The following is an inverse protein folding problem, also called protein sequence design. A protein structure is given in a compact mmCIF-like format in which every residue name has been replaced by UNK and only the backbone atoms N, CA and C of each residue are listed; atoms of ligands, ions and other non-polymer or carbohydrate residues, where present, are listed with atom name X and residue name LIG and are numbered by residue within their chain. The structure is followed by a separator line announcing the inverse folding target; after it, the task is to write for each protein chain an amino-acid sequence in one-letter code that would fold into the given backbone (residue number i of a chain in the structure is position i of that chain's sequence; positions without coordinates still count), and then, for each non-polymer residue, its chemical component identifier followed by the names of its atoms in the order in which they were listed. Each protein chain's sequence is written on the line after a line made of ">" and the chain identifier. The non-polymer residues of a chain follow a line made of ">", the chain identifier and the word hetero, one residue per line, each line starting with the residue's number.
data_IF_124714307071
#
_entry.id   IF_124714307071
#
_cell.length_a   1.000
_cell.length_b   1.000
_cell.length_c   1.000
_cell.angle_alpha   90.00
_cell.angle_beta   90.00
_cell.angle_gamma   90.00
#
_symmetry.space_group_name_H-M   'P 1'
#
loop_
_entity.id
_entity.type
_entity.pdbx_description
1 polymer ?
#
# COMPACT_ATOMS: atom_id res chain seq x y z
N UNK A 1 0.58 -35.29 12.96
CA UNK A 1 -0.65 -34.64 12.93
C UNK A 1 -0.01 -33.16 12.18
N UNK A 2 -0.42 -33.08 10.98
CA UNK A 2 0.01 -31.45 10.19
C UNK A 2 -0.12 -30.57 11.08
N UNK A 3 -0.02 -29.86 11.67
CA UNK A 3 -0.67 -28.15 12.50
C UNK A 3 -0.44 -27.29 10.75
N UNK A 4 -1.33 -27.36 10.23
CA UNK A 4 -1.64 -26.39 9.53
C UNK A 4 -1.67 -24.53 10.05
N UNK A 5 -0.61 -24.25 9.61
CA UNK A 5 -0.55 -22.85 10.75
C UNK A 5 -1.51 -21.86 9.38
N UNK A 6 -2.62 -21.57 10.58
CA UNK A 6 -3.28 -21.24 9.89
C UNK A 6 -2.92 -19.10 9.91
N UNK A 7 -1.94 -19.01 9.06
CA UNK A 7 -1.43 -17.70 8.88
C UNK A 7 -2.42 -16.83 8.39
N UNK A 8 -2.27 -15.37 8.62
CA UNK A 8 -3.34 -14.47 8.62
C UNK A 8 -3.85 -14.48 7.15
N UNK A 9 -5.04 -14.12 6.90
CA UNK A 9 -5.62 -14.92 5.33
C UNK A 9 -4.74 -14.07 4.13
N UNK A 10 -4.06 -14.71 3.22
CA UNK A 10 -3.80 -13.86 1.90
C UNK A 10 -4.50 -14.00 1.02
N UNK A 11 -5.62 -13.43 1.54
CA UNK A 11 -7.07 -13.67 0.39
C UNK A 11 -6.29 -12.84 -0.77
N UNK A 12 -5.44 -11.99 -0.60
CA UNK A 12 -4.67 -11.59 -2.36
C UNK A 12 -3.98 -12.84 -2.92
N UNK A 13 -3.65 -13.97 -2.65
CA UNK A 13 -3.27 -15.19 -3.13
C UNK A 13 -4.02 -15.59 -3.98
N UNK A 14 -5.25 -16.18 -3.61
CA UNK A 14 -6.31 -16.50 -4.89
C UNK A 14 -6.64 -15.44 -5.88
N UNK A 15 -6.37 -14.32 -5.75
CA UNK A 15 -6.16 -12.65 -6.99
C UNK A 15 -4.93 -12.63 -7.42
N UNK A 16 -3.65 -13.35 -7.21
CA UNK A 16 -2.51 -12.98 -7.28
C UNK A 16 -2.26 -12.24 -8.46
N UNK A 17 -2.92 -12.75 -9.63
CA UNK A 17 -2.75 -12.98 -10.91
C UNK A 17 -3.62 -12.22 -11.88
N UNK A 18 -4.86 -11.79 -10.91
CA UNK A 18 -5.41 -11.02 -11.30
C UNK A 18 -5.32 -9.61 -11.57
N UNK A 19 -5.66 -9.08 -12.94
CA UNK A 19 -5.43 -8.00 -13.14
C UNK A 19 -6.05 -6.68 -12.85
N UNK A 20 -5.79 -5.93 -12.13
CA UNK A 20 -6.84 -4.26 -11.55
C UNK A 20 -6.45 -3.81 -11.98
N UNK A 21 -7.26 -2.18 -12.54
CA UNK A 21 -6.58 -1.07 -12.60
C UNK A 21 -6.01 -0.33 -11.26
N UNK A 22 -5.32 0.80 -11.06
CA UNK A 22 -4.96 1.27 -10.23
C UNK A 22 -6.33 1.90 -9.09
N UNK A 23 -7.51 2.81 -9.81
CA UNK A 23 -8.66 2.70 -8.82
C UNK A 23 -9.36 1.49 -8.22
N UNK A 24 -9.11 0.42 -8.59
CA UNK A 24 -9.75 -0.71 -8.26
C UNK A 24 -9.33 -1.55 -7.49
N UNK A 25 -7.77 -1.66 -7.70
CA UNK A 25 -7.08 -2.16 -6.82
C UNK A 25 -6.56 -1.38 -5.37
N UNK A 26 -6.91 0.05 -5.59
CA UNK A 26 -7.25 0.92 -4.47
C UNK A 26 -8.35 0.80 -3.82
N UNK A 27 -9.68 0.42 -4.31
CA UNK A 27 -10.73 0.17 -3.67
C UNK A 27 -11.28 -0.74 -2.88
N UNK A 28 -10.45 -1.81 -3.23
CA UNK A 28 -10.09 -3.25 -3.13
C UNK A 28 -8.80 -3.55 -2.07
N UNK A 29 -8.63 -2.46 -1.83
CA UNK A 29 -6.57 -2.68 -1.22
C UNK A 29 -7.19 -3.38 0.81
N UNK A 30 -8.02 -2.62 1.10
CA UNK A 30 -8.26 -3.29 2.46
C UNK A 30 -8.88 -4.73 2.27
N UNK A 31 -9.28 -5.01 1.14
CA UNK A 31 -9.68 -7.16 1.23
C UNK A 31 -8.62 -7.77 0.61
N UNK A 32 -8.03 -6.90 -0.12
CA UNK A 32 -6.67 -7.68 -1.06
C UNK A 32 -5.62 -8.10 -0.10
N UNK A 33 -5.27 -6.15 0.86
CA UNK A 33 -4.26 -6.03 1.36
C UNK A 33 -4.69 -5.74 2.73
N UNK A 34 -4.04 -5.99 3.86
CA UNK A 34 -3.97 -5.06 5.10
C UNK A 34 -3.66 -4.36 5.65
N UNK A 35 -3.97 -2.85 4.67
CA UNK A 35 -3.59 -1.63 3.99
C UNK A 35 -4.19 -0.81 3.99
N UNK A 36 -4.38 0.34 4.18
CA UNK A 36 -5.22 1.62 3.73
C UNK A 36 -4.79 1.94 2.08
N UNK A 37 -6.20 2.70 1.86
CA UNK A 37 -6.66 3.22 0.47
C UNK A 37 -5.48 4.49 -0.14
N UNK A 38 -4.56 4.87 1.02
CA UNK A 38 -3.90 6.06 0.19
C UNK A 38 -2.48 5.62 0.42
N UNK A 39 -2.41 4.67 1.23
CA UNK A 39 -0.92 3.98 1.36
C UNK A 39 -0.78 2.83 -0.24
N UNK A 40 -1.94 2.45 -0.72
CA UNK A 40 -2.10 1.71 -1.69
C UNK A 40 -2.08 2.76 -3.22
N UNK A 41 -2.71 3.53 -2.92
CA UNK A 41 -2.55 4.85 -3.61
C UNK A 41 -0.91 5.32 -4.00
N UNK A 42 -0.36 6.10 -2.90
CA UNK A 42 0.89 5.91 -2.60
C UNK A 42 2.29 4.52 -3.17
N UNK A 43 1.49 3.82 -3.28
CA UNK A 43 2.52 2.23 -3.83
C UNK A 43 2.22 2.46 -5.38
N UNK A 44 1.13 2.70 -5.65
CA UNK A 44 0.52 2.92 -7.21
C UNK A 44 0.83 4.40 -8.16
N UNK A 45 1.68 4.99 -7.03
CA UNK A 45 1.70 6.51 -7.68
C UNK A 45 2.18 6.31 -9.21
N UNK A 46 2.84 5.88 -9.66
CA UNK A 46 3.85 5.37 -10.69
C UNK A 46 2.92 4.83 -11.92
N UNK A 47 1.42 4.14 -11.51
CA UNK A 47 0.82 3.10 -12.64
C UNK A 47 -0.55 4.36 -12.98
N UNK A 48 0.05 4.13 -13.97
CA UNK A 48 -1.32 5.41 -15.04
C UNK A 48 -2.85 4.30 -14.72
N UNK A 49 -3.54 5.47 -14.59
CA UNK A 49 -4.99 5.34 -13.87
C UNK A 49 -5.99 4.17 -15.14
N UNK A 50 -5.52 3.97 -16.53
CA UNK A 50 -5.66 3.47 -17.44
C UNK A 50 -5.00 1.51 -17.43
N UNK A 51 -3.92 2.02 -16.94
CA UNK A 51 -2.75 0.58 -16.40
C UNK A 51 -3.47 -0.13 -15.49
N UNK A 52 -3.51 -1.63 -16.03
CA UNK A 52 -3.97 -2.58 -15.06
C UNK A 52 -2.45 -3.22 -14.81
N UNK A 53 -2.64 -3.85 -13.53
CA UNK A 53 -1.41 -4.50 -12.56
C UNK A 53 -2.03 -5.23 -12.07
N UNK A 54 -1.31 -6.75 -12.10
CA UNK A 54 -1.42 -7.47 -11.06
C UNK A 54 -1.45 -7.47 -9.53
N UNK A 55 -2.55 -8.28 -9.07
CA UNK A 55 -2.18 -7.83 -7.61
C UNK A 55 -0.96 -8.12 -6.72
N UNK A 56 -0.34 -9.18 -7.33
CA UNK A 56 1.21 -10.00 -6.86
C UNK A 56 2.15 -8.72 -6.82
N UNK A 57 1.97 -8.14 -8.47
CA UNK A 57 2.35 -6.57 -8.78
C UNK A 57 2.54 -5.27 -7.79
N UNK A 58 1.32 -5.59 -7.69
CA UNK A 58 0.86 -4.28 -6.74
C UNK A 58 0.74 -4.28 -5.08
N UNK A 59 0.93 -5.38 -4.60
CA UNK A 59 1.77 -6.04 -3.10
C UNK A 59 2.86 -5.66 -3.24
N UNK A 60 3.72 -6.11 -4.35
CA UNK A 60 5.35 -6.06 -4.34
C UNK A 60 5.84 -4.21 -4.32
N UNK A 61 4.95 -3.79 -4.54
CA UNK A 61 5.14 -2.21 -4.61
C UNK A 61 4.69 -1.96 -3.49
N UNK A 62 3.49 -2.05 -2.93
CA UNK A 62 3.14 -1.80 -1.51
C UNK A 62 4.05 -2.07 -0.53
N UNK A 63 4.23 -3.48 -0.30
CA UNK A 63 5.67 -4.20 0.46
C UNK A 63 6.66 -3.19 0.71
N UNK A 64 7.50 -2.60 -0.52
CA UNK A 64 8.44 -1.74 -0.98
C UNK A 64 8.24 -0.77 -0.24
N UNK A 65 7.02 0.07 -0.47
CA UNK A 65 6.41 1.49 -0.59
C UNK A 65 6.50 1.75 1.02
N UNK A 66 5.86 0.68 2.28
CA UNK A 66 5.68 0.93 3.37
C UNK A 66 7.16 0.18 4.00
N UNK A 67 8.33 -0.68 3.84
CA UNK A 67 9.19 -0.81 3.76
C UNK A 67 10.29 0.67 3.75
N UNK A 68 9.93 1.36 2.75
CA UNK A 68 10.97 2.25 2.44
C UNK A 68 9.98 4.04 3.87
N UNK A 69 8.89 3.99 3.57
CA UNK A 69 8.03 4.80 5.05
C UNK A 69 8.36 4.83 6.37
N UNK A 70 8.97 3.01 6.90
CA UNK A 70 9.55 2.78 8.00
C UNK A 70 10.62 3.41 8.12
N UNK A 71 11.98 3.25 7.10
CA UNK A 71 13.14 3.43 7.12
C UNK A 71 13.48 4.93 6.97
N UNK A 72 12.47 5.64 6.18
CA UNK A 72 12.94 7.08 6.33
C UNK A 72 13.03 7.67 7.80
N UNK A 73 13.96 8.09 8.35
CA UNK A 73 13.51 9.34 9.64
C UNK A 73 12.42 10.46 9.38
N UNK A 74 11.80 10.26 10.10
CA UNK A 74 10.84 11.40 10.03
C UNK A 74 11.66 12.52 10.61
N UNK A 75 12.00 12.93 9.45
CA UNK A 75 12.59 14.26 9.16
C UNK A 75 11.77 15.58 9.84
N UNK A 76 11.34 15.81 11.13
CA UNK A 76 11.04 17.16 11.64
C UNK A 76 10.09 17.75 10.87
N UNK A 77 8.89 17.97 11.02
CA UNK A 77 7.87 18.96 10.14
C UNK A 77 7.58 19.37 11.46
N UNK A 78 8.10 19.59 13.06
CA UNK A 78 8.15 20.44 13.74
C UNK A 78 8.29 22.10 14.12
N UNK A 79 6.94 22.56 13.74
CA UNK A 79 7.36 23.84 14.30
C UNK A 79 7.76 25.01 13.18
N UNK A 80 7.13 25.54 12.11
CA UNK A 80 6.75 26.88 11.78
C UNK A 80 6.08 27.35 12.54
N UNK A 81 6.46 28.17 13.44
CA UNK A 81 5.80 29.14 14.56
C UNK A 81 5.46 30.30 13.58
N UNK A 82 4.72 30.75 13.09
CA UNK A 82 4.86 31.69 12.73
C UNK A 82 4.52 33.01 13.44
N UNK A 83 5.62 33.16 14.29
CA UNK A 83 5.56 34.52 15.34
C UNK A 83 4.90 35.65 14.49
N UNK A 84 3.53 36.19 14.34
CA UNK A 84 3.04 37.39 14.11
C UNK A 84 2.55 37.76 14.96
N UNK A 85 3.93 38.50 15.80
CA UNK A 85 3.98 39.98 16.86
C UNK A 85 4.61 41.13 15.27
N UNK A 86 3.24 42.14 15.25
CA UNK A 86 3.29 43.10 14.96
C UNK A 86 1.86 44.03 14.75
#
# INVERSE_FOLDING_TARGET
>A
MSTRKNTPTEHWKQFENMELTKSEMIEQAPILFNAERFEMAGALHDVGHKESVTVKTAKRKLDSYLKLKENTPVKERMKENVNSEN
#
